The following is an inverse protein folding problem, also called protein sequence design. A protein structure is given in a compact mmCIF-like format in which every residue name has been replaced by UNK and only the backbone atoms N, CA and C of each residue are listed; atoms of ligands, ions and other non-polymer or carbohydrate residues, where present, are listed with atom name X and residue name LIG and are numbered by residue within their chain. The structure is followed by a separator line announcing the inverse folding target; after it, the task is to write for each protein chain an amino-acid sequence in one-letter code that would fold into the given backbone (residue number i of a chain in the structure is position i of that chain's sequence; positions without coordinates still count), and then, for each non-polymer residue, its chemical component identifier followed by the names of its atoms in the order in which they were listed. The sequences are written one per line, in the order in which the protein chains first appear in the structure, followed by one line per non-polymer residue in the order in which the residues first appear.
data_IF_574024530042
#
_entry.id   IF_574024530042
#
_cell.length_a   1.000
_cell.length_b   1.000
_cell.length_c   1.000
_cell.angle_alpha   90.00
_cell.angle_beta   90.00
_cell.angle_gamma   90.00
#
_symmetry.space_group_name_H-M   'P 1'
#
loop_
_entity.id
_entity.type
_entity.pdbx_description
1 polymer ?
#
# COMPACT_ATOMS: atom_id res chain seq x y z
N UNK A 1 13.46 -6.46 5.20
CA UNK A 1 13.31 -7.77 6.30
C UNK A 1 12.13 -7.46 6.99
N UNK A 2 11.34 -8.69 7.16
CA UNK A 2 10.21 -8.51 8.24
C UNK A 2 10.14 -8.49 9.94
N UNK A 3 9.83 -7.21 10.76
CA UNK A 3 9.95 -7.92 12.10
C UNK A 3 8.57 -8.18 12.64
N UNK A 4 9.04 -9.42 12.86
CA UNK A 4 7.43 -9.65 14.19
C UNK A 4 7.97 -10.12 15.62
N UNK A 5 6.74 -9.50 15.83
CA UNK A 5 6.64 -9.41 17.79
C UNK A 5 5.39 -9.80 18.15
N UNK A 6 5.70 -10.92 19.01
CA UNK A 6 4.76 -11.83 19.29
C UNK A 6 4.07 -10.95 21.30
N UNK A 7 3.03 -11.00 21.22
CA UNK A 7 1.99 -11.08 22.35
C UNK A 7 1.68 -12.22 22.78
N UNK A 8 2.34 -12.17 24.16
CA UNK A 8 2.28 -13.50 25.10
C UNK A 8 0.15 -13.62 25.01
N UNK A 9 -0.26 -12.86 24.68
CA UNK A 9 -1.76 -12.79 25.09
C UNK A 9 -2.18 -13.45 23.56
N UNK A 10 -1.59 -13.75 22.23
CA UNK A 10 -2.04 -13.89 21.42
C UNK A 10 -2.43 -15.24 21.56
N UNK A 11 -2.90 -15.77 20.64
CA UNK A 11 -3.10 -17.60 20.73
C UNK A 11 -2.38 -17.78 19.69
N UNK A 12 -1.27 -19.10 20.33
CA UNK A 12 -0.81 -19.65 19.57
C UNK A 12 -1.41 -21.25 19.12
N UNK A 13 -2.09 -21.15 18.48
CA UNK A 13 -2.70 -22.38 18.22
C UNK A 13 -2.76 -23.15 16.70
N UNK A 14 -1.84 -22.09 16.02
CA UNK A 14 -1.63 -22.40 14.82
C UNK A 14 -0.93 -23.63 14.33
N UNK A 15 -0.85 -24.38 13.54
CA UNK A 15 0.04 -25.17 13.13
C UNK A 15 0.85 -24.86 12.30
N UNK A 16 0.65 -23.76 11.32
CA UNK A 16 1.50 -23.32 10.83
C UNK A 16 1.91 -21.49 10.82
N UNK A 17 2.83 -21.17 10.54
CA UNK A 17 3.19 -19.73 10.44
C UNK A 17 3.28 -19.01 9.70
N UNK A 18 3.18 -17.96 8.33
CA UNK A 18 3.82 -17.36 7.52
C UNK A 18 3.95 -16.25 7.21
N UNK A 19 4.79 -15.81 6.75
CA UNK A 19 4.92 -14.24 6.59
C UNK A 19 5.08 -14.42 4.98
N UNK A 20 4.19 -13.07 4.67
CA UNK A 20 3.79 -13.13 3.26
C UNK A 20 4.25 -11.88 3.12
N UNK A 21 5.24 -11.06 2.34
CA UNK A 21 5.89 -9.72 2.21
C UNK A 21 5.39 -9.55 0.48
N UNK A 22 4.48 -8.46 0.28
CA UNK A 22 4.37 -7.93 -0.79
C UNK A 22 4.84 -6.84 -1.43
N UNK A 23 5.59 -6.77 -2.45
CA UNK A 23 6.29 -5.85 -3.29
C UNK A 23 6.48 -5.63 -4.72
N UNK A 24 6.28 -4.58 -5.12
CA UNK A 24 6.56 -3.99 -6.49
C UNK A 24 7.76 -3.57 -6.71
N UNK A 25 8.38 -4.03 -7.95
CA UNK A 25 9.89 -4.08 -8.28
C UNK A 25 10.23 -3.32 -9.53
N UNK A 26 11.09 -2.76 -9.91
CA UNK A 26 11.28 -2.13 -11.14
C UNK A 26 13.15 -1.99 -10.67
N UNK A 27 13.99 -2.38 -9.36
CA UNK A 27 15.13 -1.81 -9.80
C UNK A 27 16.08 -3.07 -10.31
N UNK A 28 16.92 -2.34 -10.94
CA UNK A 28 18.15 -3.14 -12.00
C UNK A 28 17.00 -3.78 -12.67
N UNK A 29 15.81 -3.57 -13.29
CA UNK A 29 15.33 -4.57 -14.74
C UNK A 29 15.39 -3.81 -15.46
N UNK A 30 16.12 -4.29 -16.30
CA UNK A 30 16.22 -3.34 -17.91
C UNK A 30 16.87 -1.96 -17.79
N UNK A 31 17.98 -1.81 -16.61
CA UNK A 31 18.25 -0.63 -16.19
C UNK A 31 17.68 0.34 -15.33
N UNK A 32 16.36 0.32 -15.47
CA UNK A 32 15.25 1.19 -14.51
C UNK A 32 15.72 1.18 -12.99
N UNK A 33 15.79 2.40 -12.42
CA UNK A 33 15.96 2.99 -11.02
C UNK A 33 14.62 3.47 -10.47
N UNK A 34 14.32 3.67 -9.41
CA UNK A 34 13.28 4.27 -8.88
C UNK A 34 13.89 5.76 -8.89
N UNK A 35 14.85 5.93 -8.62
CA UNK A 35 14.89 7.83 -9.06
C UNK A 35 14.79 7.95 -10.51
N UNK A 36 15.46 6.95 -11.48
CA UNK A 36 14.84 7.15 -12.95
C UNK A 36 13.28 7.30 -12.65
N UNK A 37 12.31 6.47 -12.89
CA UNK A 37 10.74 6.97 -12.63
C UNK A 37 10.75 7.96 -11.86
N UNK A 38 11.16 8.07 -10.72
CA UNK A 38 10.42 9.98 -9.97
C UNK A 38 11.33 10.83 -10.85
N UNK A 39 12.61 11.31 -12.01
CA UNK A 39 12.82 11.90 -12.87
C UNK A 39 12.06 12.03 -13.64
N UNK A 40 11.60 11.04 -14.23
CA UNK A 40 10.17 10.90 -15.43
C UNK A 40 9.36 12.07 -14.60
N UNK A 41 8.63 11.04 -13.33
CA UNK A 41 7.27 11.79 -13.14
C UNK A 41 7.15 13.17 -12.56
N UNK A 42 8.43 13.95 -12.23
CA UNK A 42 8.90 15.05 -12.10
C UNK A 42 8.71 16.28 -13.05
N UNK A 43 9.65 15.22 -14.54
CA UNK A 43 10.16 16.07 -15.64
C UNK A 43 8.86 16.48 -16.71
N UNK A 44 7.46 15.95 -16.07
CA UNK A 44 6.70 15.89 -16.96
C UNK A 44 6.30 17.36 -17.12
N UNK A 45 6.52 17.86 -16.82
CA UNK A 45 6.47 19.28 -16.29
C UNK A 45 7.03 20.81 -17.31
N UNK A 46 8.36 19.84 -18.36
CA UNK A 46 9.38 20.41 -19.01
C UNK A 46 8.50 20.39 -20.06
N UNK A 47 7.42 20.72 -20.91
CA UNK A 47 6.59 20.87 -22.21
C UNK A 47 6.16 22.24 -22.70
N UNK A 48 7.65 23.27 -22.67
CA UNK A 48 7.42 23.97 -23.55
C UNK A 48 7.43 24.19 -24.66
N UNK A 49 6.82 24.97 -25.50
CA UNK A 49 7.28 25.44 -26.42
C UNK A 49 8.09 26.34 -26.88
N UNK A 50 9.09 25.95 -27.65
CA UNK A 50 10.57 25.79 -27.60
C UNK A 50 11.12 26.08 -29.26
N UNK A 51 11.05 26.53 -30.37
CA UNK A 51 11.39 26.65 -31.18
C UNK A 51 12.97 26.59 -31.00
N UNK A 52 13.07 25.52 -32.27
CA UNK A 52 14.01 25.31 -32.47
C UNK A 52 15.10 26.63 -33.42
N UNK A 53 15.99 27.10 -33.02
CA UNK A 53 16.53 28.09 -33.83
C UNK A 53 17.93 26.99 -34.87
N UNK A 54 18.11 26.80 -36.14
CA UNK A 54 18.52 26.25 -36.91
C UNK A 54 19.66 26.95 -37.20
N UNK A 55 20.75 27.06 -35.83
CA UNK A 55 22.26 27.39 -36.62
C UNK A 55 22.85 26.16 -37.41
N UNK A 56 23.24 26.46 -38.59
CA UNK A 56 23.23 25.53 -39.73
C UNK A 56 24.84 25.15 -39.42
N UNK A 57 25.56 23.96 -39.97
CA UNK A 57 26.79 23.50 -40.60
C UNK A 57 26.32 21.92 -41.06
N UNK A 58 26.72 22.53 -42.67
CA UNK A 58 27.60 21.16 -43.74
C UNK A 58 26.97 20.04 -44.35
N UNK A 59 26.55 19.98 -45.33
CA UNK A 59 25.94 18.73 -45.58
C UNK A 59 26.11 17.38 -45.59
N UNK A 60 25.92 16.08 -45.60
CA UNK A 60 25.88 15.25 -46.92
C UNK A 60 24.50 14.36 -47.02
N UNK A 61 24.44 14.16 -47.67
CA UNK A 61 22.87 13.34 -48.88
C UNK A 61 22.83 11.58 -48.43
N UNK A 62 22.79 11.17 -47.86
CA UNK A 62 22.43 9.57 -48.95
C UNK A 62 21.39 8.99 -47.87
N UNK A 63 20.49 8.73 -48.78
CA UNK A 63 18.77 8.57 -48.90
C UNK A 63 18.70 7.27 -48.05
N UNK A 64 17.76 6.77 -47.54
CA UNK A 64 17.10 5.33 -46.68
C UNK A 64 15.97 5.48 -45.63
N UNK A 65 14.79 6.05 -46.10
CA UNK A 65 13.69 6.30 -45.47
C UNK A 65 12.86 4.53 -45.57
N UNK A 66 13.14 4.03 -44.36
CA UNK A 66 12.37 3.24 -44.03
C UNK A 66 12.39 2.72 -42.34
N UNK A 67 11.63 2.96 -42.02
CA UNK A 67 10.95 3.13 -40.56
C UNK A 67 12.20 2.40 -39.26
N UNK A 68 12.83 3.36 -38.82
CA UNK A 68 13.24 3.23 -37.40
C UNK A 68 11.83 3.01 -36.55
N UNK A 69 11.82 1.96 -36.24
CA UNK A 69 11.23 1.77 -34.63
C UNK A 69 11.30 2.65 -33.28
N UNK A 70 10.93 3.41 -33.08
CA UNK A 70 11.18 3.84 -31.95
C UNK A 70 10.68 3.26 -30.88
N UNK A 71 11.12 2.47 -30.45
CA UNK A 71 10.66 1.35 -29.21
C UNK A 71 10.99 2.60 -27.82
N UNK A 72 10.35 3.07 -27.62
CA UNK A 72 10.00 3.77 -26.60
C UNK A 72 9.40 3.17 -24.90
N UNK A 73 10.02 2.85 -24.27
CA UNK A 73 10.65 2.01 -23.16
C UNK A 73 10.86 3.18 -21.82
N UNK A 74 10.31 4.46 -21.26
CA UNK A 74 9.92 5.42 -20.18
C UNK A 74 8.97 5.40 -19.60
N UNK A 75 9.40 5.28 -18.68
CA UNK A 75 7.91 5.76 -17.22
C UNK A 75 6.28 5.70 -17.95
N UNK A 76 5.59 4.38 -17.50
CA UNK A 76 4.59 4.41 -17.69
C UNK A 76 3.75 4.90 -16.66
N UNK A 77 2.94 5.87 -16.88
CA UNK A 77 2.21 6.40 -15.76
C UNK A 77 1.37 5.63 -16.03
N UNK A 78 0.52 5.58 -14.90
CA UNK A 78 -0.42 4.29 -14.63
C UNK A 78 -1.71 3.99 -15.26
N UNK A 79 -1.69 3.20 -16.50
CA UNK A 79 -2.87 3.16 -17.35
C UNK A 79 -3.58 2.00 -17.62
N UNK A 80 -3.75 1.04 -16.22
CA UNK A 80 -4.40 -0.44 -15.69
C UNK A 80 -6.28 0.20 -15.74
N UNK A 81 -6.95 -1.21 -15.85
CA UNK A 81 -7.94 -0.87 -15.59
C UNK A 81 -8.12 -0.40 -14.37
N UNK A 82 -8.61 1.14 -13.93
CA UNK A 82 -9.43 1.89 -12.76
C UNK A 82 -10.09 0.64 -12.21
N UNK A 83 -9.51 0.62 -10.64
CA UNK A 83 -10.16 0.46 -9.35
C UNK A 83 -11.43 1.01 -8.95
N UNK A 84 -12.65 0.99 -9.29
CA UNK A 84 -13.69 1.71 -8.41
C UNK A 84 -13.70 2.23 -7.18
N UNK A 85 -13.41 1.09 -6.39
CA UNK A 85 -13.11 1.04 -4.92
C UNK A 85 -12.53 1.93 -4.42
N UNK A 86 -11.05 2.36 -5.20
CA UNK A 86 -10.12 3.09 -5.06
C UNK A 86 -10.07 4.88 -5.17
N UNK A 87 -11.04 4.86 -6.04
CA UNK A 87 -11.91 6.10 -6.69
C UNK A 87 -11.00 6.17 -8.04
N UNK A 88 -10.82 5.01 -8.39
CA UNK A 88 -10.40 4.81 -10.14
C UNK A 88 -8.79 4.93 -10.75
N UNK A 89 -7.48 5.29 -9.84
CA UNK A 89 -6.28 5.77 -9.60
C UNK A 89 -5.80 5.28 -8.48
N UNK A 90 -4.88 4.36 -8.63
CA UNK A 90 -4.99 3.14 -7.61
C UNK A 90 -3.27 3.37 -7.43
N UNK A 91 -1.81 4.56 -7.83
CA UNK A 91 -1.04 4.41 -8.13
C UNK A 91 -0.30 4.91 -9.45
N UNK A 92 1.03 5.31 -9.53
CA UNK A 92 0.99 6.33 -10.05
C UNK A 92 2.01 5.18 -11.08
N UNK A 93 2.65 4.41 -10.97
CA UNK A 93 4.16 3.25 -11.67
C UNK A 93 3.35 1.77 -12.08
N UNK A 94 3.97 1.46 -13.29
CA UNK A 94 4.10 0.64 -13.86
C UNK A 94 4.94 -0.48 -13.52
N UNK A 95 5.32 -1.41 -12.29
CA UNK A 95 6.14 -2.24 -12.28
C UNK A 95 6.40 -3.37 -13.35
N UNK A 96 7.16 -4.06 -13.14
CA UNK A 96 7.53 -5.01 -14.15
C UNK A 96 7.53 -5.97 -13.40
N UNK A 97 7.41 -5.83 -12.38
CA UNK A 97 6.78 -7.08 -11.06
C UNK A 97 6.49 -7.08 -10.12
N UNK A 98 5.41 -7.69 -10.02
CA UNK A 98 5.04 -7.88 -8.35
C UNK A 98 5.03 -9.23 -7.80
N UNK A 99 5.67 -9.26 -6.24
CA UNK A 99 6.42 -10.23 -5.87
C UNK A 99 5.27 -10.70 -4.55
N UNK A 100 5.85 -11.69 -4.42
CA UNK A 100 5.33 -12.89 -3.12
C UNK A 100 6.15 -13.14 -2.68
N UNK A 101 7.17 -12.44 -1.39
CA UNK A 101 8.31 -13.00 -0.87
C UNK A 101 9.30 -13.22 -1.46
N UNK A 102 9.84 -11.68 -2.24
CA UNK A 102 10.50 -12.01 -3.30
C UNK A 102 11.09 -12.61 -4.81
N UNK A 103 9.73 -13.07 -4.77
CA UNK A 103 9.47 -14.23 -6.32
C UNK A 103 7.96 -13.62 -6.91
N UNK A 104 8.62 -13.47 -8.20
CA UNK A 104 7.91 -13.42 -9.22
C UNK A 104 6.68 -14.20 -9.74
N UNK A 105 5.36 -14.53 -10.12
CA UNK A 105 4.20 -15.49 -10.47
C UNK A 105 4.69 -16.66 -11.21
N UNK A 106 5.95 -16.44 -12.51
CA UNK A 106 6.26 -17.64 -12.80
C UNK A 106 7.32 -18.56 -11.99
N UNK A 107 8.03 -17.83 -10.91
CA UNK A 107 9.16 -18.36 -10.12
C UNK A 107 8.50 -18.71 -8.77
N UNK A 108 7.07 -18.36 -8.53
CA UNK A 108 6.34 -18.39 -7.38
C UNK A 108 6.85 -19.14 -6.22
N UNK A 109 6.53 -19.00 -5.17
CA UNK A 109 6.77 -19.79 -3.81
C UNK A 109 5.52 -20.54 -3.35
N UNK A 110 5.81 -21.93 -3.18
CA UNK A 110 4.54 -22.59 -2.77
C UNK A 110 5.24 -22.88 -1.33
N UNK A 111 4.09 -22.62 -0.10
CA UNK A 111 4.04 -22.87 1.09
C UNK A 111 3.32 -24.46 1.39
N UNK A 112 3.90 -24.86 2.18
CA UNK A 112 3.47 -26.93 2.18
C UNK A 112 2.75 -26.73 3.77
N UNK A 113 1.98 -27.55 3.83
CA UNK A 113 0.79 -27.57 4.86
C UNK A 113 0.07 -28.96 4.91
N UNK A 114 -0.40 -29.29 5.52
CA UNK A 114 -1.67 -30.87 5.56
C UNK A 114 -2.92 -30.46 5.50
N UNK A 115 -3.98 -30.80 4.87
CA UNK A 115 -5.19 -30.78 5.26
C UNK A 115 -5.91 -30.77 6.35
N UNK A 116 -6.38 -29.64 6.80
CA UNK A 116 -7.09 -29.57 8.07
C UNK A 116 -6.34 -28.53 9.07
N UNK A 117 -5.04 -28.25 8.71
CA UNK A 117 -4.00 -27.38 9.40
C UNK A 117 -4.48 -26.13 9.33
N UNK A 118 -4.44 -25.62 10.49
CA UNK A 118 -5.06 -23.97 11.11
C UNK A 118 -3.51 -23.14 10.44
N UNK A 119 -3.63 -22.18 9.83
CA UNK A 119 -2.56 -21.42 9.11
C UNK A 119 -2.70 -19.78 9.69
N UNK A 120 -1.50 -19.44 9.91
CA UNK A 120 -1.78 -17.72 10.26
C UNK A 120 -0.82 -17.63 9.03
N UNK A 121 -1.50 -16.66 8.29
CA UNK A 121 -0.62 -15.77 7.06
C UNK A 121 -0.28 -14.05 7.80
N UNK A 122 0.41 -13.46 7.88
CA UNK A 122 1.19 -12.17 8.27
C UNK A 122 1.21 -11.93 6.54
N UNK A 123 0.28 -10.76 6.52
CA UNK A 123 0.81 -9.84 4.86
C UNK A 123 1.04 -8.66 5.60
N UNK A 124 2.35 -7.91 4.91
CA UNK A 124 2.91 -6.84 4.60
C UNK A 124 2.98 -6.45 3.61
N UNK A 125 2.84 -5.33 3.55
CA UNK A 125 3.12 -4.41 1.96
C UNK A 125 4.41 -3.54 2.22
N UNK A 126 5.33 -4.06 1.15
CA UNK A 126 6.30 -3.35 1.45
C UNK A 126 7.20 -2.40 -0.08
N UNK A 127 5.52 -2.10 -0.56
CA UNK A 127 6.03 -1.85 -1.73
C UNK A 127 6.13 -0.50 -1.99
N UNK A 128 6.29 0.26 -3.01
CA UNK A 128 6.57 1.61 -2.85
C UNK A 128 5.48 2.41 -3.91
N UNK A 129 4.15 2.33 -3.86
CA UNK A 129 3.62 2.64 -4.95
C UNK A 129 1.78 1.73 -4.83
N UNK A 130 2.18 0.80 -4.98
CA UNK A 130 0.72 -0.62 -5.22
C UNK A 130 0.19 -0.72 -3.67
N UNK A 131 -0.74 -0.49 -4.03
CA UNK A 131 -2.20 -1.25 -3.50
C UNK A 131 -2.55 -2.59 -3.98
N UNK A 132 -2.61 -3.71 -3.04
CA UNK A 132 -2.73 -4.88 -3.37
C UNK A 132 -3.96 -5.23 -2.83
N UNK A 133 -5.07 -5.87 -3.87
CA UNK A 133 -6.02 -6.76 -3.77
C UNK A 133 -6.09 -8.40 -3.28
N UNK A 134 -5.66 -8.89 -2.14
CA UNK A 134 -5.61 -10.09 -1.67
C UNK A 134 -6.28 -10.69 -1.56
N UNK A 135 -6.37 -12.49 -1.78
CA UNK A 135 -7.63 -13.25 -1.84
C UNK A 135 -6.73 -14.67 -1.71
N UNK A 136 -7.14 -15.83 -1.05
CA UNK A 136 -7.02 -17.46 -1.10
C UNK A 136 -7.85 -18.08 -2.21
N UNK A 137 -7.45 -19.03 -2.93
CA UNK A 137 -8.69 -19.76 -3.34
C UNK A 137 -9.38 -20.70 -3.12
N UNK A 138 -10.65 -20.92 -2.39
CA UNK A 138 -11.46 -22.21 -2.50
C UNK A 138 -11.55 -21.71 -0.67
N UNK A 139 -10.76 -20.18 0.10
CA UNK A 139 -11.10 -19.76 1.51
C UNK A 139 -11.43 -18.97 1.65
N UNK A 140 -12.43 -18.53 2.31
CA UNK A 140 -12.59 -17.47 3.04
C UNK A 140 -11.36 -17.33 4.40
N UNK A 141 -11.00 -16.08 5.21
CA UNK A 141 -9.37 -15.47 5.43
C UNK A 141 -10.25 -15.22 6.85
N UNK A 142 -10.52 -15.12 8.55
CA UNK A 142 -10.77 -14.78 9.19
C UNK A 142 -9.50 -13.63 9.63
N UNK A 143 -9.83 -12.69 9.66
CA UNK A 143 -8.84 -11.25 10.21
C UNK A 143 -9.02 -11.61 11.35
N UNK A 144 -7.72 -11.33 11.80
CA UNK A 144 -7.47 -11.27 13.37
C UNK A 144 -6.36 -10.27 14.33
N UNK A 145 -5.81 -9.83 13.04
CA UNK A 145 -5.19 -8.64 13.31
C UNK A 145 -5.14 -7.33 12.16
N UNK A 146 -4.84 -6.06 12.49
CA UNK A 146 -4.72 -5.15 11.47
C UNK A 146 -3.30 -4.75 11.99
N UNK A 147 -2.12 -3.94 11.09
CA UNK A 147 -1.18 -3.35 11.69
C UNK A 147 -0.07 -3.46 12.86
N UNK A 148 -0.51 -5.01 13.17
CA UNK A 148 0.19 -5.48 14.82
C UNK A 148 -0.77 -5.49 16.09
N UNK A 149 -2.30 -5.07 15.78
CA UNK A 149 -3.17 -4.83 16.99
C UNK A 149 -4.32 -5.91 16.83
N UNK A 150 -4.60 -6.78 17.68
CA UNK A 150 -5.73 -7.36 17.36
C UNK A 150 -7.12 -6.58 17.08
N UNK A 151 -8.27 -7.52 16.53
CA UNK A 151 -9.33 -7.28 15.89
C UNK A 151 -10.42 -8.23 16.51
N UNK A 152 -11.52 -7.99 16.38
CA UNK A 152 -12.56 -8.93 16.30
C UNK A 152 -12.82 -9.90 15.67
N UNK A 153 -12.67 -11.28 15.33
CA UNK A 153 -12.45 -12.21 14.53
C UNK A 153 -13.62 -12.01 13.22
N UNK A 154 -13.34 -11.69 11.99
CA UNK A 154 -14.18 -11.93 11.05
C UNK A 154 -13.80 -12.40 10.24
N UNK A 155 -14.44 -13.14 9.49
CA UNK A 155 -13.98 -13.58 7.58
C UNK A 155 -14.32 -12.98 6.45
N UNK A 156 -13.56 -12.94 5.57
CA UNK A 156 -13.91 -12.03 4.27
C UNK A 156 -13.20 -12.84 3.39
N UNK A 157 -13.91 -12.69 2.13
CA UNK A 157 -13.08 -13.53 0.92
C UNK A 157 -12.34 -12.25 0.33
N UNK A 158 -11.95 -11.04 0.46
CA UNK A 158 -10.16 -10.27 -0.13
C UNK A 158 -10.83 -9.33 0.61
N UNK A 159 -9.05 -8.67 0.96
CA UNK A 159 -8.57 -7.81 1.23
C UNK A 159 -8.02 -6.56 0.64
N UNK A 160 -7.83 -5.16 0.57
CA UNK A 160 -6.95 -4.53 0.31
C UNK A 160 -6.31 -4.38 0.96
N UNK A 161 -4.86 -3.94 0.82
CA UNK A 161 -3.55 -3.88 1.58
C UNK A 161 -2.51 -2.82 1.33
N UNK A 162 -2.92 -1.80 1.35
CA UNK A 162 -2.33 -0.38 1.25
C UNK A 162 -0.77 -0.26 1.58
N UNK A 163 0.35 0.69 1.09
CA UNK A 163 1.92 0.68 0.96
C UNK A 163 2.04 0.71 2.83
N UNK A 164 3.02 -0.25 3.46
CA UNK A 164 2.91 0.26 5.36
C UNK A 164 1.98 -0.82 5.83
N UNK A 165 0.99 -0.85 5.29
CA UNK A 165 -0.44 -1.78 6.20
C UNK A 165 0.00 -3.31 6.32
N UNK A 166 -0.77 -3.43 7.51
CA UNK A 166 -0.22 -5.12 7.87
C UNK A 166 -1.18 -5.83 8.22
N UNK A 167 -1.51 -7.33 7.72
CA UNK A 167 -2.97 -7.82 8.41
C UNK A 167 -2.33 -9.48 8.52
N UNK A 168 -3.08 -9.87 9.79
CA UNK A 168 -2.83 -11.59 9.68
C UNK A 168 -4.16 -11.97 9.77
N UNK A 169 -4.47 -12.82 8.82
CA UNK A 169 -5.14 -14.03 9.21
C UNK A 169 -4.85 -14.79 9.10
N UNK A 170 -5.80 -15.80 9.57
CA UNK A 170 -6.23 -17.24 9.66
C UNK A 170 -7.38 -18.35 8.88
N UNK A 171 -6.48 -18.83 8.55
CA UNK A 171 -7.28 -20.44 7.49
C UNK A 171 -6.81 -21.49 8.41
N UNK A 172 -8.12 -22.15 7.96
CA UNK A 172 -8.33 -23.81 7.95
C UNK A 172 -8.00 -23.95 6.54
N UNK A 173 -6.99 -25.05 6.07
CA UNK A 173 -6.68 -25.43 4.91
C UNK A 173 -7.48 -26.30 4.48
N UNK A 174 -8.06 -26.40 3.43
CA UNK A 174 -8.38 -27.78 2.34
C UNK A 174 -7.60 -28.74 2.12
N UNK A 175 -7.88 -29.79 1.62
CA UNK A 175 -7.43 -30.62 0.69
C UNK A 175 -7.14 -30.22 -0.46
N UNK A 176 -5.72 -29.85 -0.92
CA UNK A 176 -5.77 -29.28 -1.86
C UNK A 176 -4.63 -28.62 -2.64
N UNK A 177 -4.51 -27.59 -3.63
CA UNK A 177 -3.55 -27.05 -4.09
C UNK A 177 -4.40 -25.74 -4.40
N UNK A 178 -4.06 -24.16 -4.02
CA UNK A 178 -4.58 -23.42 -3.54
C UNK A 178 -3.63 -22.20 -4.35
N UNK A 179 -4.45 -21.26 -5.20
CA UNK A 179 -3.84 -19.99 -5.75
C UNK A 179 -3.48 -18.34 -4.70
N UNK A 180 -2.91 -18.14 -3.47
CA UNK A 180 -2.46 -17.13 -3.56
C UNK A 180 -1.87 -16.14 -4.10
N UNK A 181 -3.31 -15.16 -4.25
CA UNK A 181 -2.85 -14.11 -5.17
C UNK A 181 -3.06 -12.67 -4.77
N UNK A 182 -1.97 -11.43 -5.02
CA UNK A 182 -2.49 -10.43 -4.51
C UNK A 182 -2.68 -9.48 -5.94
N UNK A 183 -3.60 -8.99 -6.71
CA UNK A 183 -3.81 -8.24 -7.49
C UNK A 183 -3.34 -6.96 -7.35
N UNK A 184 -2.37 -6.37 -8.43
CA UNK A 184 -1.95 -5.21 -8.25
C UNK A 184 -3.41 -3.80 -8.70
N UNK A 185 -3.68 -3.36 -7.79
CA UNK A 185 -4.76 -2.55 -8.07
C UNK A 185 -4.61 -1.44 -9.27
N UNK A 186 -5.56 -1.47 -9.98
CA UNK A 186 -4.86 -0.42 -11.08
C UNK A 186 -3.80 -0.64 -11.80
N UNK A 187 -3.39 -1.54 -11.97
CA UNK A 187 -2.01 -2.16 -12.57
C UNK A 187 -2.11 -3.11 -13.72
N UNK A 188 -3.48 -3.72 -13.67
CA UNK A 188 -3.74 -5.31 -14.80
C UNK A 188 -2.41 -6.45 -13.97
N UNK A 189 -2.17 -6.37 -13.45
CA UNK A 189 -1.25 -7.72 -13.07
C UNK A 189 -1.06 -8.16 -11.52
N UNK A 190 -0.25 -9.19 -11.13
CA UNK A 190 -0.29 -9.61 -9.83
C UNK A 190 0.77 -9.94 -8.82
N UNK A 191 1.10 -9.80 -8.28
CA UNK A 191 2.04 -11.16 -7.35
C UNK A 191 1.28 -12.77 -7.17
N UNK A 192 1.71 -13.79 -6.92
CA UNK A 192 1.07 -15.34 -7.18
C UNK A 192 2.16 -15.89 -6.26
N UNK A 193 1.20 -16.54 -5.08
CA UNK A 193 1.95 -17.98 -4.81
C UNK A 193 1.16 -18.84 -4.56
N UNK A 194 1.78 -20.11 -3.97
CA UNK A 194 0.67 -21.67 -4.16
C UNK A 194 0.50 -21.72 -2.69
N UNK A 195 -0.75 -22.47 -2.13
CA UNK A 195 -0.40 -23.15 -0.76
C UNK A 195 -0.56 -24.70 -1.06
N UNK A 196 0.22 -25.76 -0.85
CA UNK A 196 0.02 -27.24 -1.32
C UNK A 196 -0.39 -27.94 -0.06
N UNK A 197 -1.38 -28.04 0.20
CA UNK A 197 -1.85 -29.37 1.69
C UNK A 197 -2.24 -30.58 0.68
N UNK A 198 -2.08 -31.10 -0.20
CA UNK A 198 -1.94 -32.55 -0.78
C UNK A 198 -1.54 -32.65 -2.54
N UNK A 199 -1.57 -33.77 -2.70
CA UNK A 199 -1.09 -34.06 -4.24
C UNK A 199 -2.42 -33.11 -5.20
N UNK A 200 -2.15 -32.56 -6.47
CA UNK A 200 -2.38 -31.79 -7.28
C UNK A 200 -1.85 -30.89 -8.29
N UNK A 201 -2.40 -30.62 -9.35
CA UNK A 201 -2.29 -29.49 -10.43
C UNK A 201 -1.85 -28.18 -9.42
N UNK A 202 -1.07 -27.62 -10.21
CA UNK A 202 -0.68 -26.04 -9.70
C UNK A 202 -1.34 -25.41 -10.30
N UNK A 203 -2.20 -24.57 -9.89
CA UNK A 203 -3.18 -23.35 -10.50
C UNK A 203 -1.88 -22.23 -11.28
N UNK A 204 -2.39 -22.00 -12.67
CA UNK A 204 -1.72 -21.33 -13.48
C UNK A 204 -1.54 -19.74 -12.49
N UNK A 205 -0.48 -18.63 -12.90
CA UNK A 205 -0.77 -17.18 -12.24
C UNK A 205 -2.25 -17.05 -12.24
N UNK A 206 -2.36 -16.78 -13.69
CA UNK A 206 -3.27 -16.18 -14.46
C UNK A 206 -5.08 -16.79 -14.11
N UNK A 207 -4.81 -17.49 -12.63
CA UNK A 207 -6.02 -17.84 -12.40
C UNK A 207 -6.75 -17.18 -11.84
N UNK A 208 -8.43 -17.07 -12.46
CA UNK A 208 -9.58 -16.42 -11.20
C UNK A 208 -9.90 -17.52 -10.77
N UNK A 209 -10.57 -16.67 -9.80
CA UNK A 209 -11.23 -17.29 -8.52
C UNK A 209 -12.20 -16.60 -8.33
N UNK A 210 -13.24 -16.91 -7.37
CA UNK A 210 -14.70 -16.11 -6.59
C UNK A 210 -14.13 -15.37 -5.65
N UNK A 211 -13.50 -15.87 -4.74
CA UNK A 211 -12.65 -14.92 -3.92
C UNK A 211 -11.84 -13.67 -4.64
N UNK A 212 -11.29 -13.69 -5.30
CA UNK A 212 -10.51 -12.82 -5.82
C UNK A 212 -11.64 -11.83 -6.51
N UNK A 213 -12.50 -12.05 -7.11
CA UNK A 213 -13.74 -11.19 -7.83
C UNK A 213 -14.71 -10.82 -6.93
N UNK A 214 -14.94 -11.15 -5.70
CA UNK A 214 -15.41 -10.53 -4.28
C UNK A 214 -15.22 -9.01 -4.54
N UNK A 215 -16.21 -8.50 -3.79
CA UNK A 215 -15.86 -6.95 -3.39
C UNK A 215 -14.67 -7.04 -2.00
N UNK A 216 -13.62 -6.10 -2.36
CA UNK A 216 -12.47 -6.39 -1.05
C UNK A 216 -12.98 -5.60 0.09
N UNK A 217 -12.09 -5.73 0.53
CA UNK A 217 -12.50 -5.34 2.29
C UNK A 217 -11.35 -4.18 3.14
N UNK A 218 -11.41 -3.26 3.33
CA UNK A 218 -10.61 -2.33 3.95
C UNK A 218 -10.39 -2.90 5.20
N UNK A 219 -8.77 -2.27 5.43
CA UNK A 219 -8.80 -2.99 6.96
C UNK A 219 -9.17 -1.54 7.73
N UNK A 220 -9.38 -0.27 7.56
CA UNK A 220 -10.34 0.42 8.23
C UNK A 220 -11.28 -0.01 8.89
N UNK A 221 -12.24 -1.05 8.28
CA UNK A 221 -13.56 -1.56 8.43
C UNK A 221 -13.81 -2.71 9.66
N UNK A 222 -12.64 -3.08 10.29
CA UNK A 222 -12.30 -3.42 11.00
C UNK A 222 -12.74 -3.06 12.81
N UNK A 223 -13.70 -4.01 13.80
CA UNK A 223 -13.74 -3.29 14.79
C UNK A 223 -12.78 -3.41 15.84
N UNK A 224 -11.98 -2.85 16.84
CA UNK A 224 -10.96 -3.78 17.34
C UNK A 224 -11.26 -4.30 18.55
N UNK A 225 -10.28 -5.17 18.98
CA UNK A 225 -10.23 -5.97 20.12
C UNK A 225 -10.34 -5.19 21.47
N UNK A 226 -10.72 -5.21 22.68
CA UNK A 226 -10.93 -4.31 23.63
C UNK A 226 -9.57 -4.27 24.36
N UNK A 227 -8.26 -4.86 24.56
CA UNK A 227 -7.05 -4.39 24.46
C UNK A 227 -6.20 -4.10 23.41
N UNK A 228 -6.75 -3.91 22.55
CA UNK A 228 -5.89 -3.08 21.54
C UNK A 228 -6.69 -1.23 21.63
N UNK A 229 -7.41 -1.10 22.45
CA UNK A 229 -8.07 0.36 22.29
C UNK A 229 -6.92 0.91 23.43
N UNK A 230 -6.74 2.23 23.05
CA UNK A 230 -6.44 3.17 23.66
C UNK A 230 -7.14 3.78 24.98
N UNK A 231 -6.74 4.27 25.65
CA UNK A 231 -7.59 4.59 27.22
C UNK A 231 -8.27 5.74 26.50
N UNK A 232 -9.60 5.91 27.33
CA UNK A 232 -10.49 6.20 26.77
C UNK A 232 -10.26 8.14 27.61
N UNK A 233 -10.77 8.63 26.61
CA UNK A 233 -10.72 10.25 26.94
C UNK A 233 -11.01 11.39 25.97
N UNK A 234 -10.97 12.60 26.28
CA UNK A 234 -12.03 13.36 25.56
C UNK A 234 -10.41 14.00 24.48
N UNK A 235 -10.93 14.78 23.99
CA UNK A 235 -9.62 15.43 23.07
C UNK A 235 -9.31 16.69 23.52
N UNK A 236 -8.01 16.56 23.74
CA UNK A 236 -7.14 17.71 24.36
C UNK A 236 -7.18 18.85 22.77
N UNK A 237 -6.77 18.34 21.89
CA UNK A 237 -6.55 19.06 20.87
C UNK A 237 -6.21 18.77 19.43
N UNK A 238 -7.39 19.35 18.27
CA UNK A 238 -7.69 18.93 17.37
C UNK A 238 -6.77 20.11 16.07
N UNK A 239 -6.26 19.33 14.91
CA UNK A 239 -5.71 19.68 14.42
C UNK A 239 -6.32 19.31 12.97
N UNK A 240 -6.15 20.13 11.81
CA UNK A 240 -6.62 19.92 10.33
C UNK A 240 -5.54 19.49 9.26
N UNK A 241 -5.71 18.55 8.83
CA UNK A 241 -4.30 17.74 7.82
C UNK A 241 -5.37 17.55 6.78
N UNK A 242 -4.51 18.95 5.46
CA UNK A 242 -5.34 18.32 4.04
C UNK A 242 -4.04 17.72 3.11
N UNK A 243 -4.83 16.41 2.64
CA UNK A 243 -4.22 16.53 1.59
C UNK A 243 -4.11 17.26 0.06
N UNK A 244 -2.83 17.16 -0.46
CA UNK A 244 -2.81 18.05 -1.50
C UNK A 244 -1.69 17.46 -2.74
N UNK A 245 -1.92 17.64 -4.08
CA UNK A 245 -1.41 17.28 -5.03
C UNK A 245 -2.60 17.14 -6.15
N UNK A 246 -1.21 17.00 -7.50
CA UNK A 246 -1.76 17.05 -8.89
C UNK A 246 -0.77 16.35 -9.58
N UNK A 247 -1.16 15.68 -10.69
CA UNK A 247 -0.07 14.67 -11.50
C UNK A 247 0.72 15.75 -12.69
N UNK A 248 0.15 16.63 -13.16
CA UNK A 248 0.85 18.39 -13.83
C UNK A 248 0.95 19.45 -13.25
N UNK A 249 1.97 19.94 -12.71
CA UNK A 249 3.43 19.21 -13.15
C UNK A 249 2.92 18.34 -11.09
N UNK A 250 3.76 16.97 -11.28
CA UNK A 250 3.62 16.09 -10.79
C UNK A 250 4.05 16.70 -8.95
N UNK A 251 3.21 16.93 -8.32
CA UNK A 251 3.80 17.22 -7.25
C UNK A 251 2.59 17.16 -6.03
N UNK A 252 3.13 16.52 -4.93
CA UNK A 252 2.07 16.04 -3.60
C UNK A 252 2.48 16.98 -2.46
N UNK A 253 1.80 16.39 -1.77
CA UNK A 253 1.61 17.78 -0.40
C UNK A 253 0.82 17.66 0.74
N UNK A 254 1.14 18.26 1.56
CA UNK A 254 -0.09 17.93 3.25
C UNK A 254 0.03 19.24 3.74
N UNK A 255 -0.79 20.25 4.26
CA UNK A 255 -0.92 21.10 5.25
C UNK A 255 -1.42 20.75 6.25
N UNK A 256 -0.87 21.08 7.41
CA UNK A 256 -1.09 21.41 8.66
C UNK A 256 -1.36 22.53 9.42
N UNK A 257 -2.86 22.43 10.03
CA UNK A 257 -3.53 23.96 9.40
C UNK A 257 -3.84 25.16 8.90
N UNK A 258 -3.41 24.62 7.58
CA UNK A 258 -3.83 25.36 6.70
C UNK A 258 -2.17 25.88 6.49
N UNK A 259 -0.67 25.35 6.60
CA UNK A 259 0.80 25.55 6.54
C UNK A 259 1.23 24.70 6.55
N UNK A 260 2.21 24.66 5.64
CA UNK A 260 3.42 24.24 5.37
C UNK A 260 4.10 23.83 6.49
N UNK A 261 3.94 23.17 7.83
CA UNK A 261 4.85 23.36 9.01
C UNK A 261 4.52 21.80 9.47
N UNK A 262 5.18 21.67 10.54
CA UNK A 262 5.05 20.57 11.45
C UNK A 262 3.97 20.96 12.35
N UNK A 263 2.96 19.64 12.30
CA UNK A 263 2.39 19.70 13.81
C UNK A 263 2.65 19.57 14.78
N UNK A 264 2.24 20.15 15.88
CA UNK A 264 3.09 20.64 17.20
C UNK A 264 1.66 19.67 18.68
N UNK A 265 2.37 18.98 18.98
CA UNK A 265 1.87 18.86 20.47
C UNK A 265 2.26 19.00 21.36
N UNK A 266 1.70 18.70 22.42
CA UNK A 266 1.89 18.83 23.97
C UNK A 266 2.44 17.27 24.46
N UNK A 267 3.19 17.14 25.52
CA UNK A 267 3.27 15.52 26.35
C UNK A 267 1.89 15.37 27.06
N UNK A 268 1.75 14.33 26.81
CA UNK A 268 0.30 13.71 27.75
C UNK A 268 -1.36 13.98 26.91
N UNK A 269 -0.78 15.02 26.02
CA UNK A 269 -2.53 15.77 25.03
C UNK A 269 -3.19 14.10 24.60
N UNK A 270 -4.37 14.03 24.19
CA UNK A 270 -4.84 13.60 23.18
C UNK A 270 -4.95 14.14 22.11
N UNK A 271 -4.01 14.11 20.60
CA UNK A 271 -4.74 14.75 19.63
C UNK A 271 -5.50 14.26 18.41
N UNK A 272 -6.07 14.88 18.45
CA UNK A 272 -6.99 14.78 16.67
C UNK A 272 -6.53 15.09 15.64
N UNK A 273 -6.37 14.35 14.62
CA UNK A 273 -5.76 14.60 13.30
C UNK A 273 -6.75 14.28 12.46
N UNK A 274 -7.22 15.36 11.90
CA UNK A 274 -8.60 15.22 11.23
C UNK A 274 -7.72 15.32 9.66
N UNK A 275 -7.56 14.35 8.54
CA UNK A 275 -6.97 13.95 7.91
C UNK A 275 -8.01 14.18 6.72
N UNK A 276 -8.16 15.38 5.80
CA UNK A 276 -8.70 15.35 4.71
C UNK A 276 -8.63 15.12 3.30
N UNK A 277 -8.72 14.29 2.39
CA UNK A 277 -8.55 13.66 1.13
C UNK A 277 -8.82 14.49 0.01
N UNK A 278 -9.11 15.68 -0.71
CA UNK A 278 -9.66 16.42 -1.53
C UNK A 278 -9.07 15.79 -2.75
N UNK A 279 -8.29 15.01 -3.29
CA UNK A 279 -7.47 14.46 -3.96
C UNK A 279 -8.23 13.53 -5.14
N UNK A 280 -7.52 13.05 -6.64
CA UNK A 280 -8.44 11.83 -6.93
C UNK A 280 -7.89 10.71 -6.52
N UNK A 281 -6.82 10.23 -5.99
CA UNK A 281 -5.89 9.31 -5.40
C UNK A 281 -5.90 8.81 -3.64
N UNK A 282 -6.07 7.77 -3.42
CA UNK A 282 -5.84 7.35 -2.06
C UNK A 282 -4.76 7.31 -1.51
N UNK A 283 -4.53 7.72 -0.54
CA UNK A 283 -2.77 7.83 0.54
C UNK A 283 -2.71 7.02 1.45
N UNK A 284 -2.03 6.09 1.47
CA UNK A 284 -1.79 5.77 2.82
C UNK A 284 -0.80 6.63 3.72
N UNK A 285 -1.54 7.32 4.75
CA UNK A 285 -1.08 8.15 5.53
C UNK A 285 -0.70 8.01 6.90
N UNK A 286 1.14 7.40 7.28
CA UNK A 286 1.66 6.83 7.69
C UNK A 286 2.32 7.82 9.00
N UNK A 287 2.66 7.61 10.70
CA UNK A 287 3.26 8.43 11.46
C UNK A 287 4.34 7.69 12.17
N UNK A 288 5.07 7.78 12.19
CA UNK A 288 6.22 7.35 13.26
C UNK A 288 5.98 7.49 14.89
N UNK A 289 6.31 6.80 15.57
CA UNK A 289 6.79 7.09 16.92
C UNK A 289 5.20 6.35 17.78
N UNK A 290 4.20 6.71 16.87
CA UNK A 290 2.43 6.66 17.16
C UNK A 290 1.84 5.62 16.63
N UNK A 291 0.93 5.61 17.20
CA UNK A 291 -0.35 4.69 16.89
C UNK A 291 -1.47 5.69 16.67
N UNK A 292 -2.85 5.70 15.79
CA UNK A 292 -3.95 6.13 16.12
C UNK A 292 -4.76 5.01 16.33
N UNK A 293 -6.07 5.71 17.12
CA UNK A 293 -7.57 4.78 17.22
C UNK A 293 -8.03 5.73 16.62
N UNK A 294 -9.01 4.83 15.36
CA UNK A 294 -9.75 5.87 14.74
C UNK A 294 -11.40 5.52 14.92
N UNK A 295 -11.51 6.92 15.61
CA UNK A 295 -13.27 6.87 16.30
C UNK A 295 -14.57 6.52 15.15
N UNK A 296 -14.64 7.05 13.72
CA UNK A 296 -15.00 6.34 12.88
C UNK A 296 -14.88 4.46 12.62
N UNK A 297 -13.90 4.03 13.38
CA UNK A 297 -13.83 2.65 13.42
C UNK A 297 -13.54 1.58 14.84
N UNK A 298 -14.54 2.52 15.76
CA UNK A 298 -14.67 2.32 17.21
C UNK A 298 -13.55 1.99 17.88
N UNK A 299 -12.53 3.10 17.21
CA UNK A 299 -10.99 3.12 17.85
C UNK A 299 -10.19 1.79 17.56
N UNK A 300 -10.01 1.83 16.38
CA UNK A 300 -9.05 0.94 15.82
C UNK A 300 -7.83 1.51 15.93
N UNK A 301 -7.20 0.30 16.03
CA UNK A 301 -5.47 0.60 16.08
C UNK A 301 -4.94 0.71 15.22
N UNK A 302 -4.54 1.69 14.36
CA UNK A 302 -3.17 1.65 13.45
C UNK A 302 -2.09 2.48 13.00
N UNK A 303 -1.41 2.13 12.81
CA UNK A 303 -0.14 3.10 12.45
C UNK A 303 0.18 3.84 10.89
N UNK A 304 -0.73 3.21 10.00
CA UNK A 304 -0.68 3.29 8.22
C UNK A 304 -2.30 3.29 8.17
N UNK A 305 -3.17 4.54 7.60
CA UNK A 305 -4.09 4.58 7.13
C UNK A 305 -4.43 5.31 5.67
N UNK A 306 -4.96 4.28 4.84
CA UNK A 306 -5.16 4.63 3.97
C UNK A 306 -6.58 5.67 4.05
N UNK A 307 -6.44 6.75 2.98
CA UNK A 307 -7.73 8.04 3.23
C UNK A 307 -8.03 7.42 1.63
N UNK A 308 -9.26 7.44 1.44
CA UNK A 308 -9.97 7.26 -0.04
C UNK A 308 -10.34 8.57 -1.03
N UNK A 309 -10.11 8.83 -1.68
CA UNK A 309 -10.47 10.37 -2.58
C UNK A 309 -11.74 10.69 -2.10
N UNK A 310 -11.52 12.47 -1.81
CA UNK A 310 -12.97 12.80 -1.11
C UNK A 310 -13.49 12.39 0.37
N UNK A 311 -12.16 11.51 1.10
CA UNK A 311 -12.47 11.29 2.35
C UNK A 311 -12.34 11.97 3.51
N UNK A 312 -13.10 12.01 4.57
CA UNK A 312 -11.97 12.81 5.91
C UNK A 312 -12.07 11.76 6.82
N UNK A 313 -10.80 11.03 7.52
CA UNK A 313 -10.56 10.59 8.37
C UNK A 313 -10.36 11.00 9.76
N UNK A 314 -10.75 11.31 11.02
CA UNK A 314 -10.67 11.26 12.16
C UNK A 314 -9.64 10.67 12.69
N UNK A 315 -8.72 10.65 13.15
CA UNK A 315 -6.94 9.72 13.88
C UNK A 315 -6.94 10.27 15.11
N UNK A 316 -7.06 9.75 16.37
CA UNK A 316 -6.59 10.23 17.87
C UNK A 316 -5.49 9.54 18.43
N UNK A 317 -4.98 10.26 18.94
CA UNK A 317 -3.56 9.34 19.23
C UNK A 317 -3.32 10.19 20.80
N UNK A 318 -2.33 9.42 21.50
CA UNK A 318 -1.77 9.96 22.68
C UNK A 318 0.01 10.65 22.73
N UNK A 319 -0.44 11.48 22.66
CA UNK A 319 1.11 11.85 22.85
C UNK A 319 2.26 11.73 23.64
N UNK A 320 2.71 10.82 23.89
CA UNK A 320 3.17 9.57 25.31
C UNK A 320 4.63 9.95 25.00
N UNK A 321 5.10 10.06 23.86
CA UNK A 321 6.50 9.09 23.43
C UNK A 321 7.46 10.52 22.89
N UNK A 322 7.48 11.62 23.47
CA UNK A 322 8.60 12.89 23.42
C UNK A 322 9.64 13.02 22.23
N UNK A 323 9.33 13.42 20.98
CA UNK A 323 10.32 13.89 20.04
C UNK A 323 10.23 13.99 19.19
N UNK A 324 10.20 14.34 17.63
CA UNK A 324 10.10 14.53 16.65
C UNK A 324 9.95 13.45 15.43
N UNK A 325 8.58 13.28 15.07
CA UNK A 325 8.54 12.21 13.98
C UNK A 325 8.05 12.30 13.01
N UNK A 326 8.36 12.00 11.76
CA UNK A 326 7.87 11.87 10.51
C UNK A 326 6.14 11.62 10.46
N UNK A 327 5.31 12.30 9.78
CA UNK A 327 4.10 11.82 9.26
C UNK A 327 3.97 12.47 7.64
N UNK A 328 4.02 11.00 7.23
CA UNK A 328 4.18 11.43 5.65
C UNK A 328 2.79 10.49 4.57
N UNK A 329 2.84 10.45 3.45
CA UNK A 329 2.28 9.35 2.68
C UNK A 329 3.41 8.08 2.63
N UNK A 330 2.80 6.97 2.47
CA UNK A 330 3.79 5.67 2.16
C UNK A 330 3.69 5.27 0.84
N UNK A 331 3.14 5.96 0.26
CA UNK A 331 3.56 6.08 -1.35
C UNK A 331 4.83 6.77 -1.53
N UNK A 332 5.82 5.74 -2.04
CA UNK A 332 7.57 6.71 -1.88
C UNK A 332 7.44 7.92 -2.85
N UNK A 333 6.69 8.22 -3.57
CA UNK A 333 6.94 9.29 -4.89
C UNK A 333 6.27 10.46 -4.96
N UNK A 334 4.62 9.88 -3.86
CA UNK A 334 4.19 11.12 -2.86
C UNK A 334 5.12 12.10 -1.95
N UNK A 335 5.72 10.70 -1.70
CA UNK A 335 6.64 11.41 -0.16
C UNK A 335 8.13 12.18 -0.50
N UNK A 336 8.19 11.78 -1.68
CA UNK A 336 9.79 12.25 -2.00
C UNK A 336 9.61 13.56 -2.88
N UNK A 337 8.12 13.71 -3.39
CA UNK A 337 7.93 15.09 -3.83
C UNK A 337 6.70 16.17 -3.03
N UNK A 338 7.23 15.78 -1.48
CA UNK A 338 6.75 16.39 -0.47
C UNK A 338 5.74 16.10 0.50
N UNK A 339 4.15 15.41 0.11
CA UNK A 339 3.84 14.67 0.88
C UNK A 339 4.07 13.92 2.23
N UNK A 340 4.94 14.79 2.89
CA UNK A 340 5.42 14.57 4.17
C UNK A 340 6.23 15.94 4.86
N UNK A 341 5.53 15.64 6.01
CA UNK A 341 5.67 16.50 7.01
C UNK A 341 6.03 16.06 8.58
N UNK A 342 6.38 16.60 9.73
CA UNK A 342 6.80 16.14 11.15
C UNK A 342 5.56 16.53 12.49
N UNK A 343 5.42 15.40 12.96
CA UNK A 343 4.74 15.97 14.59
C UNK A 343 6.06 16.01 15.52
N UNK A 344 5.57 17.24 15.94
CA UNK A 344 6.67 18.12 16.90
C UNK A 344 6.04 18.21 18.38
N UNK A 345 7.29 17.51 19.45
CA UNK A 345 6.26 18.00 20.72
C UNK A 345 7.03 19.32 21.52
N UNK A 346 6.18 20.05 21.50
CA UNK A 346 6.36 21.45 21.85
C UNK A 346 5.65 22.49 22.66
#
# INVERSE_FOLDING_TARGET
APLIIRDPQDAEDQDVEWTIVLDDWLDGIDGSSPEDQLTMLTGMDMGGHGNMDMGGHGGMDMGGHGGMDMGGEGGMMAHGTPDPALGGDAGDVMYPHYLINGRIPRAHRTFTARPGDKARLRFINAGADTIFKVALGGHRMTVTHVDGFPVLPHDIESFYLSMGERVDVEVVLGDGVFPLTALAAGKDDRAFAVIRTAAGQTPAPETTFPELTAPGTFLTSFEPAERALLPAGDVDKETEVKLTGQMMPYQWGLRIDGADSPGTVQEGQRLRMRMHNPTAMPHPMHLHGHTWALPGSSGLRKDTVLILPGETVDADLIADNPGEWAFHCHNAYHQETGMMSSLRYA
#
